data_IF_899855398247
#
_entry.id   IF_899855398247
#
_cell.length_a   1.000
_cell.length_b   1.000
_cell.length_c   1.000
_cell.angle_alpha   90.00
_cell.angle_beta   90.00
_cell.angle_gamma   90.00
#
_symmetry.space_group_name_H-M   'P 1'
#
loop_
_entity.id
_entity.type
_entity.pdbx_description
1 polymer ?
#
# COMPACT_ATOMS: atom_id res chain seq x y z
N UNK A 1 1.95 -16.20 15.84
CA UNK A 1 2.08 -15.05 14.64
C UNK A 1 2.90 -14.76 14.10
N UNK A 2 4.22 -14.32 14.76
CA UNK A 2 5.67 -14.00 13.76
C UNK A 2 5.93 -15.30 12.80
N UNK A 3 5.43 -16.51 13.08
CA UNK A 3 6.21 -17.25 11.57
C UNK A 3 4.95 -17.59 10.95
N UNK A 4 3.85 -17.74 10.96
CA UNK A 4 2.46 -17.55 10.13
C UNK A 4 3.00 -16.02 9.14
N UNK A 5 2.80 -15.03 9.46
CA UNK A 5 3.02 -14.13 8.79
C UNK A 5 4.65 -14.10 7.90
N UNK A 6 5.82 -14.45 8.38
CA UNK A 6 6.77 -15.05 7.70
C UNK A 6 6.46 -16.00 6.80
N UNK A 7 5.36 -16.75 6.92
CA UNK A 7 4.83 -18.16 6.23
C UNK A 7 4.20 -17.62 4.61
N UNK A 8 2.97 -17.28 5.21
CA UNK A 8 2.35 -16.20 4.02
C UNK A 8 3.21 -15.29 3.42
N UNK A 9 3.64 -14.63 3.98
CA UNK A 9 4.60 -13.42 3.18
C UNK A 9 5.68 -14.26 2.28
N UNK A 10 5.93 -15.61 2.39
CA UNK A 10 6.96 -16.24 1.73
C UNK A 10 6.14 -16.65 0.14
N UNK A 11 4.99 -17.31 0.91
CA UNK A 11 3.76 -18.01 -0.23
C UNK A 11 3.48 -17.15 -1.62
N UNK A 12 2.94 -15.60 -0.86
CA UNK A 12 2.80 -14.47 -1.88
C UNK A 12 3.65 -14.35 -2.49
N UNK A 13 4.87 -14.14 -2.01
CA UNK A 13 6.55 -13.89 -2.77
C UNK A 13 6.71 -14.97 -4.04
N UNK A 14 6.52 -15.81 -3.79
CA UNK A 14 6.82 -17.49 -4.64
C UNK A 14 5.93 -16.97 -5.68
N UNK A 15 4.76 -17.08 -5.15
CA UNK A 15 3.61 -16.58 -6.28
C UNK A 15 4.25 -15.57 -7.52
N UNK A 16 4.65 -14.23 -6.58
CA UNK A 16 4.97 -13.43 -7.66
C UNK A 16 6.11 -13.96 -8.24
N UNK A 17 7.48 -14.15 -7.79
CA UNK A 17 8.20 -14.80 -8.44
C UNK A 17 7.94 -15.66 -9.91
N UNK A 18 7.06 -16.46 -9.39
CA UNK A 18 6.45 -17.43 -10.54
C UNK A 18 5.94 -16.76 -12.20
N UNK A 19 5.10 -15.98 -11.43
CA UNK A 19 4.19 -14.58 -12.53
C UNK A 19 4.88 -14.08 -13.23
N UNK A 20 6.22 -13.78 -12.62
CA UNK A 20 7.11 -13.28 -13.32
C UNK A 20 8.06 -13.84 -14.25
N UNK A 21 8.64 -14.61 -13.58
CA UNK A 21 9.62 -15.34 -14.13
C UNK A 21 9.08 -16.48 -15.79
N UNK A 22 8.05 -16.47 -15.22
CA UNK A 22 7.34 -17.21 -16.49
C UNK A 22 7.09 -15.74 -17.66
N UNK A 23 7.47 -14.67 -17.23
CA UNK A 23 7.26 -13.84 -18.57
C UNK A 23 8.27 -13.51 -19.22
N UNK A 24 9.66 -13.98 -18.56
CA UNK A 24 10.83 -14.29 -19.33
C UNK A 24 10.98 -15.40 -19.95
N UNK A 25 10.36 -16.50 -20.27
CA UNK A 25 10.58 -17.50 -20.62
C UNK A 25 10.89 -18.82 -19.98
N UNK A 26 11.43 -18.53 -18.80
CA UNK A 26 11.52 -19.19 -17.31
C UNK A 26 10.53 -19.86 -16.94
N UNK A 27 11.06 -21.53 -16.22
CA UNK A 27 10.27 -22.28 -16.09
C UNK A 27 9.58 -21.50 -14.28
N UNK A 28 8.62 -20.86 -14.17
CA UNK A 28 8.89 -20.05 -13.27
C UNK A 28 7.97 -20.69 -11.91
N UNK A 29 6.97 -22.03 -12.01
CA UNK A 29 6.71 -22.33 -11.26
C UNK A 29 8.27 -23.67 -10.25
N UNK A 30 9.26 -23.45 -10.75
CA UNK A 30 10.68 -23.98 -10.01
C UNK A 30 11.52 -22.68 -9.52
N UNK A 31 11.27 -21.18 -10.46
CA UNK A 31 11.75 -20.23 -9.38
C UNK A 31 10.83 -19.79 -8.42
N UNK A 32 10.12 -20.26 -8.53
CA UNK A 32 8.75 -19.91 -7.64
C UNK A 32 9.24 -20.70 -6.24
N UNK A 33 9.15 -21.84 -6.56
CA UNK A 33 9.41 -22.86 -5.38
C UNK A 33 11.44 -22.78 -4.72
N UNK A 34 11.99 -22.77 -5.51
CA UNK A 34 13.69 -22.31 -5.07
C UNK A 34 13.13 -20.72 -4.43
N UNK A 35 12.47 -19.93 -4.83
CA UNK A 35 12.91 -18.78 -4.12
C UNK A 35 11.96 -19.20 -2.66
N UNK A 36 10.98 -19.53 -2.67
CA UNK A 36 10.04 -20.21 -1.27
C UNK A 36 11.26 -20.93 -0.37
N UNK A 37 11.90 -21.75 -0.38
CA UNK A 37 12.36 -22.87 0.40
C UNK A 37 13.85 -21.27 0.41
N UNK A 38 14.58 -20.68 -0.25
CA UNK A 38 15.40 -19.69 0.04
C UNK A 38 15.15 -18.67 1.07
N UNK A 39 13.71 -18.02 0.88
CA UNK A 39 13.09 -17.26 1.42
C UNK A 39 12.55 -17.80 2.96
N UNK A 40 11.96 -18.99 3.01
CA UNK A 40 11.96 -19.56 4.08
C UNK A 40 12.93 -19.98 5.04
N UNK A 41 13.98 -20.51 4.26
CA UNK A 41 15.18 -20.59 5.24
C UNK A 41 16.10 -19.58 6.04
N UNK A 42 16.06 -19.08 5.11
CA UNK A 42 16.54 -17.05 5.60
C UNK A 42 15.52 -16.60 6.41
N UNK A 43 14.29 -16.58 6.22
CA UNK A 43 13.35 -15.79 7.49
C UNK A 43 13.31 -16.80 8.61
N UNK A 44 13.42 -18.10 8.57
CA UNK A 44 13.25 -18.78 9.47
C UNK A 44 14.96 -18.60 10.80
N UNK A 45 15.91 -18.56 9.73
CA UNK A 45 17.00 -18.12 10.75
C UNK A 45 16.75 -16.85 11.28
N UNK A 46 16.53 -15.80 10.76
CA UNK A 46 16.29 -14.47 10.70
C UNK A 46 15.13 -14.28 12.17
N UNK A 47 14.22 -14.73 11.40
CA UNK A 47 13.35 -14.74 13.10
C UNK A 47 13.93 -15.29 14.22
N UNK A 48 14.86 -16.73 14.26
CA UNK A 48 15.09 -17.35 15.52
C UNK A 48 16.07 -16.80 15.67
N UNK A 49 17.29 -15.80 15.21
CA UNK A 49 18.01 -14.77 15.30
C UNK A 49 17.33 -13.92 16.22
N UNK A 50 16.65 -12.91 15.56
CA UNK A 50 15.61 -11.65 16.24
C UNK A 50 14.89 -12.35 17.50
N UNK A 51 14.61 -13.31 17.86
CA UNK A 51 13.79 -14.01 19.11
C UNK A 51 14.47 -13.96 19.83
N UNK A 52 16.21 -13.79 19.77
CA UNK A 52 17.27 -14.41 21.08
C UNK A 52 18.14 -13.39 21.16
N UNK A 53 18.13 -12.51 20.44
CA UNK A 53 18.67 -11.13 20.44
C UNK A 53 18.23 -10.49 21.44
N UNK A 54 18.57 -10.11 22.57
CA UNK A 54 18.25 -8.80 23.33
C UNK A 54 19.15 -7.43 22.62
N UNK A 55 19.53 -7.82 21.32
CA UNK A 55 20.34 -6.47 20.52
C UNK A 55 19.58 -5.45 20.48
N UNK A 56 19.76 -4.24 20.82
CA UNK A 56 19.03 -2.87 20.60
C UNK A 56 19.39 -2.43 19.56
N UNK A 57 19.12 -2.94 18.71
CA UNK A 57 19.12 -2.22 17.06
C UNK A 57 18.18 -0.69 17.48
N UNK A 58 18.70 0.07 17.78
CA UNK A 58 18.52 1.70 17.93
C UNK A 58 17.58 1.99 16.71
N UNK A 59 16.74 2.87 17.66
CA UNK A 59 15.76 3.11 16.24
C UNK A 59 16.82 3.87 15.24
N UNK A 60 17.72 4.89 15.72
CA UNK A 60 19.00 5.34 15.41
C UNK A 60 19.34 4.30 13.91
N UNK A 61 19.70 3.36 14.17
CA UNK A 61 20.05 2.41 12.82
C UNK A 61 19.14 2.00 12.07
N UNK A 62 17.83 1.81 12.49
CA UNK A 62 16.62 1.85 11.57
C UNK A 62 16.75 3.15 10.45
N UNK A 63 16.25 4.33 10.97
CA UNK A 63 16.32 5.37 10.72
C UNK A 63 17.61 5.55 9.20
N UNK A 64 18.80 5.22 10.03
CA UNK A 64 19.56 4.93 9.11
C UNK A 64 19.82 4.02 7.65
N UNK A 65 19.19 3.30 8.17
CA UNK A 65 19.04 1.96 6.83
C UNK A 65 18.01 2.47 6.18
N UNK A 66 16.83 2.98 6.48
CA UNK A 66 16.07 3.23 5.21
C UNK A 66 16.30 4.61 5.04
N UNK A 67 16.93 5.40 5.62
CA UNK A 67 17.44 6.79 5.04
C UNK A 67 18.39 6.46 3.74
N UNK A 68 19.49 5.46 4.01
CA UNK A 68 20.17 4.84 3.27
C UNK A 68 19.27 4.03 1.90
N UNK A 69 18.93 3.62 2.01
CA UNK A 69 17.63 3.31 0.91
C UNK A 69 16.53 3.84 0.18
N UNK A 70 16.17 5.26 1.15
CA UNK A 70 15.64 5.98 0.51
C UNK A 70 16.76 6.80 -0.80
N UNK A 71 17.82 7.21 -0.20
CA UNK A 71 19.45 7.69 -1.20
C UNK A 71 19.20 6.82 -2.66
N UNK A 72 19.55 4.99 -2.11
CA UNK A 72 19.79 4.97 -3.29
C UNK A 72 18.71 4.17 -4.42
N UNK A 73 17.42 4.62 -3.49
CA UNK A 73 16.03 4.59 -4.58
C UNK A 73 15.91 6.37 -4.89
N UNK A 74 16.43 7.06 -4.67
CA UNK A 74 16.59 8.30 -5.30
C UNK A 74 17.36 8.82 -6.65
N UNK A 75 18.77 7.87 -5.93
CA UNK A 75 19.79 7.89 -7.04
C UNK A 75 19.17 7.07 -8.18
N UNK A 76 18.61 5.82 -7.79
CA UNK A 76 17.99 4.85 -9.12
C UNK A 76 17.24 5.75 -9.69
N UNK A 77 15.96 6.88 -9.12
CA UNK A 77 14.97 7.86 -9.45
C UNK A 77 15.16 8.61 -10.71
N UNK A 78 16.58 8.98 -10.02
CA UNK A 78 17.29 10.48 -10.74
C UNK A 78 18.15 9.65 -11.75
N UNK A 79 19.24 8.90 -12.17
CA UNK A 79 20.19 8.32 -12.75
C UNK A 79 19.60 7.14 -14.24
N UNK A 80 18.29 6.39 -13.48
CA UNK A 80 17.74 4.88 -14.33
C UNK A 80 17.27 6.12 -15.11
N UNK A 81 17.12 5.47 -16.60
CA UNK A 81 15.57 5.87 -17.21
C UNK A 81 14.46 4.51 -16.94
N UNK A 82 13.19 5.39 -16.89
CA UNK A 82 12.14 4.76 -16.91
C UNK A 82 12.11 3.69 -17.52
N UNK A 83 12.68 1.96 -17.28
CA UNK A 83 12.77 0.57 -17.68
C UNK A 83 11.08 0.57 -18.16
N UNK A 84 10.10 0.82 -17.47
CA UNK A 84 8.29 0.46 -17.06
C UNK A 84 8.26 0.85 -18.24
N UNK A 85 7.46 0.21 -19.51
CA UNK A 85 6.30 0.67 -20.21
C UNK A 85 5.07 -0.08 -19.26
N UNK A 86 4.99 -0.51 -18.18
CA UNK A 86 3.76 -1.06 -17.50
C UNK A 86 3.05 0.29 -17.33
N UNK A 87 1.91 0.41 -18.07
CA UNK A 87 0.90 1.77 -17.99
C UNK A 87 0.18 2.20 -17.00
N UNK A 88 1.44 2.31 -15.81
CA UNK A 88 0.63 3.27 -14.47
C UNK A 88 1.18 4.25 -14.63
N UNK A 89 3.17 4.46 -14.68
CA UNK A 89 3.77 5.94 -14.64
C UNK A 89 2.79 6.72 -15.93
N UNK A 90 2.50 6.45 -17.00
CA UNK A 90 2.23 7.15 -18.09
C UNK A 90 0.60 7.57 -17.64
N UNK A 91 -0.31 6.69 -17.10
CA UNK A 91 -1.36 6.88 -16.66
C UNK A 91 -1.50 8.14 -15.84
N UNK A 92 -0.72 8.24 -14.83
CA UNK A 92 -0.94 9.20 -13.81
C UNK A 92 -0.12 10.20 -14.79
N UNK A 93 0.76 10.64 -15.24
CA UNK A 93 1.15 11.58 -16.01
C UNK A 93 -0.04 11.84 -17.05
N UNK A 94 -0.90 11.56 -18.00
CA UNK A 94 -1.55 11.78 -18.59
C UNK A 94 -2.74 12.42 -18.27
N UNK A 95 -2.84 11.47 -17.23
CA UNK A 95 -4.59 12.42 -16.07
C UNK A 95 -4.57 13.39 -15.60
N UNK A 96 -2.83 13.87 -14.97
CA UNK A 96 -2.56 14.96 -14.48
C UNK A 96 -2.63 15.86 -15.32
N UNK A 97 -1.90 15.69 -16.54
CA UNK A 97 -1.84 16.64 -17.90
C UNK A 97 -2.81 17.22 -18.19
N UNK A 98 -4.25 15.97 -18.40
CA UNK A 98 -5.76 16.31 -18.73
C UNK A 98 -6.27 16.87 -18.22
N UNK A 99 -6.39 17.17 -16.59
CA UNK A 99 -6.61 17.49 -15.99
C UNK A 99 -6.37 18.95 -15.64
N UNK A 100 -5.05 19.34 -15.59
CA UNK A 100 -4.63 20.91 -15.82
C UNK A 100 -4.72 21.84 -16.87
N UNK A 101 -4.79 20.90 -18.15
CA UNK A 101 -5.21 21.42 -19.62
C UNK A 101 -7.21 21.36 -19.22
N UNK A 102 -7.91 21.27 -17.99
CA UNK A 102 -9.06 21.59 -18.52
C UNK A 102 -9.62 20.62 -19.29
N UNK A 103 -9.23 19.21 -19.40
CA UNK A 103 -10.13 17.81 -20.47
C UNK A 103 -10.29 16.80 -18.99
N UNK A 104 -11.29 16.37 -19.35
CA UNK A 104 -11.44 15.00 -18.30
C UNK A 104 -10.85 14.14 -18.22
N UNK A 105 -10.60 13.63 -17.14
CA UNK A 105 -8.85 12.95 -17.08
C UNK A 105 -8.80 11.69 -16.89
N UNK A 106 -10.29 10.96 -17.12
CA UNK A 106 -10.65 9.69 -17.31
C UNK A 106 -10.98 9.19 -18.46
N UNK A 107 -11.05 10.15 -19.61
CA UNK A 107 -11.14 9.46 -21.15
C UNK A 107 -9.73 8.85 -21.55
N UNK A 108 -8.38 9.30 -20.88
CA UNK A 108 -7.31 8.70 -21.62
C UNK A 108 -7.65 7.01 -21.76
N UNK A 109 -6.97 6.12 -23.40
CA UNK A 109 -6.64 5.18 -23.47
C UNK A 109 -5.84 4.31 -22.43
N UNK A 110 -5.17 4.97 -21.73
CA UNK A 110 -4.27 4.51 -20.56
C UNK A 110 -5.04 3.48 -19.63
N UNK A 111 -6.38 4.17 -19.56
CA UNK A 111 -7.61 3.95 -18.51
C UNK A 111 -6.87 3.67 -16.80
N UNK A 112 -6.70 4.62 -16.27
CA UNK A 112 -6.30 5.12 -14.82
C UNK A 112 -7.35 4.31 -13.99
N UNK A 113 -6.60 3.36 -13.67
CA UNK A 113 -7.18 2.10 -12.43
C UNK A 113 -7.03 3.02 -10.71
N UNK A 114 -6.60 4.24 -10.69
CA UNK A 114 -6.82 4.91 -9.50
C UNK A 114 -7.42 5.70 -9.27
N UNK A 115 -8.21 5.68 -8.13
CA UNK A 115 -8.93 6.57 -7.48
C UNK A 115 -8.67 8.22 -7.55
N UNK A 116 -9.16 9.88 -7.64
CA UNK A 116 -8.86 10.64 -7.81
C UNK A 116 -8.03 11.16 -6.45
N UNK A 117 -7.87 10.72 -5.49
CA UNK A 117 -7.11 11.23 -4.71
C UNK A 117 -5.12 10.79 -4.88
N UNK A 118 -5.29 9.07 -5.62
CA UNK A 118 -4.32 9.15 -5.90
C UNK A 118 -3.45 9.85 -6.62
N UNK A 119 -3.98 10.52 -7.62
CA UNK A 119 -3.40 11.61 -8.82
C UNK A 119 -3.10 12.73 -7.69
N UNK A 120 -4.05 13.13 -6.61
CA UNK A 120 -3.61 14.81 -6.13
C UNK A 120 -2.54 14.49 -4.86
N UNK A 121 -2.34 13.08 -4.35
CA UNK A 121 -1.16 12.21 -4.18
C UNK A 121 0.43 12.38 -5.00
N UNK A 122 0.48 12.13 -6.01
CA UNK A 122 1.14 12.26 -7.01
C UNK A 122 1.09 13.42 -7.70
N UNK A 123 0.79 14.64 -7.38
CA UNK A 123 0.70 15.97 -8.02
C UNK A 123 2.09 16.88 -7.84
N UNK A 124 2.79 17.05 -6.22
CA UNK A 124 3.83 17.34 -5.91
C UNK A 124 4.88 16.65 -6.89
N UNK A 125 5.51 15.28 -7.21
CA UNK A 125 6.17 14.77 -7.27
C UNK A 125 6.08 14.96 -9.34
N UNK A 126 4.85 14.81 -9.72
CA UNK A 126 4.77 15.54 -11.40
C UNK A 126 5.08 16.58 -11.62
N UNK A 127 4.87 17.25 -10.28
CA UNK A 127 5.07 19.03 -10.40
C UNK A 127 6.81 19.17 -10.59
N UNK A 128 7.53 18.36 -9.94
CA UNK A 128 8.60 18.11 -9.78
C UNK A 128 9.28 17.04 -11.20
N UNK A 129 9.10 16.64 -12.33
CA UNK A 129 9.21 16.41 -13.58
C UNK A 129 9.14 14.81 -13.48
N UNK A 130 9.18 14.34 -11.88
CA UNK A 130 9.05 12.54 -12.02
C UNK A 130 8.77 11.97 -11.30
N UNK A 131 7.21 11.64 -11.60
CA UNK A 131 6.78 10.55 -10.63
C UNK A 131 7.11 9.51 -10.02
N UNK A 132 8.47 9.05 -10.08
CA UNK A 132 9.42 7.92 -9.54
C UNK A 132 9.57 8.27 -7.94
N UNK A 133 9.77 9.52 -7.63
CA UNK A 133 9.99 10.28 -6.15
C UNK A 133 8.85 10.38 -5.06
N UNK A 134 7.34 9.04 -5.78
CA UNK A 134 6.50 9.21 -4.94
C UNK A 134 6.74 7.72 -4.35
N UNK A 135 7.57 6.54 -4.90
CA UNK A 135 8.18 5.64 -4.58
C UNK A 135 9.35 6.09 -3.37
N UNK A 136 10.29 6.79 -3.13
CA UNK A 136 11.27 7.65 -2.33
C UNK A 136 10.55 8.14 -1.21
N UNK A 137 9.04 8.78 -1.10
CA UNK A 137 8.27 9.22 -0.33
C UNK A 137 7.90 7.86 0.66
N UNK A 138 7.44 7.04 -0.06
CA UNK A 138 7.07 5.73 0.15
C UNK A 138 8.04 4.88 0.93
N UNK A 139 8.63 4.90 1.00
CA UNK A 139 10.14 3.90 1.77
C UNK A 139 10.49 5.20 3.03
N UNK A 140 10.56 6.79 2.73
CA UNK A 140 10.76 7.35 3.81
C UNK A 140 9.48 7.23 4.87
N UNK A 141 8.58 7.08 4.47
CA UNK A 141 7.02 7.03 5.28
C UNK A 141 6.99 5.76 5.94
N UNK A 142 7.76 4.68 5.02
CA UNK A 142 8.14 3.09 5.84
C UNK A 142 8.72 3.37 7.21
N UNK A 143 10.18 4.07 7.01
CA UNK A 143 10.65 4.18 7.86
C UNK A 143 10.00 4.56 9.11
N UNK A 144 9.24 6.21 9.41
CA UNK A 144 8.71 6.60 9.51
C UNK A 144 7.60 6.18 10.76
N UNK A 145 6.90 4.99 9.81
CA UNK A 145 5.90 3.77 10.65
C UNK A 145 6.53 2.57 11.23
N UNK A 146 7.93 2.46 10.80
CA UNK A 146 8.52 1.67 11.96
C UNK A 146 9.70 2.15 12.56
N UNK A 147 9.73 3.43 12.66
CA UNK A 147 10.67 4.12 14.06
C UNK A 147 9.36 4.09 14.86
N UNK A 148 8.07 4.81 14.65
CA UNK A 148 6.69 4.75 15.46
C UNK A 148 6.19 3.65 16.28
N UNK A 149 6.60 2.27 16.08
CA UNK A 149 6.28 1.14 15.90
C UNK A 149 7.33 0.82 16.68
N UNK A 150 8.69 1.14 16.81
CA UNK A 150 9.87 0.73 17.56
C UNK A 150 10.06 1.41 19.17
N UNK A 151 9.40 2.57 19.08
CA UNK A 151 9.43 3.63 20.07
C UNK A 151 8.46 3.15 20.87
N UNK A 152 7.56 2.90 20.70
CA UNK A 152 6.19 2.49 21.21
C UNK A 152 6.19 1.12 22.16
N UNK A 153 7.39 0.64 22.46
CA UNK A 153 8.09 -0.55 23.16
C UNK A 153 8.25 -1.57 22.42
N UNK A 154 8.25 -1.72 21.22
CA UNK A 154 8.47 -2.78 20.86
C UNK A 154 9.69 -3.10 20.32
N UNK A 155 11.08 -2.09 20.77
CA UNK A 155 12.54 -2.64 20.65
C UNK A 155 12.61 -3.34 20.38
N UNK A 156 13.69 -3.14 19.25
CA UNK A 156 14.96 -4.38 18.80
C UNK A 156 14.08 -4.98 17.69
N UNK A 157 12.71 -5.16 17.53
CA UNK A 157 12.05 -5.53 16.30
C UNK A 157 12.59 -4.87 14.42
N UNK A 158 13.67 -5.28 14.24
CA UNK A 158 14.26 -5.30 12.87
C UNK A 158 13.57 -5.97 11.91
N UNK A 159 12.85 -6.97 12.44
CA UNK A 159 12.63 -8.41 11.59
C UNK A 159 11.44 -7.40 9.97
N UNK A 160 10.90 -6.28 10.25
CA UNK A 160 10.38 -6.16 9.44
C UNK A 160 10.84 -5.56 8.48
N UNK A 161 12.46 -4.67 8.33
CA UNK A 161 13.10 -4.35 7.75
C UNK A 161 14.08 -5.56 6.76
N UNK A 162 14.17 -6.52 7.22
CA UNK A 162 14.82 -7.34 6.95
C UNK A 162 13.87 -8.34 6.12
N UNK A 163 12.77 -8.21 6.22
CA UNK A 163 11.76 -9.10 5.77
C UNK A 163 11.63 -8.44 4.36
N UNK A 164 11.48 -6.94 4.27
CA UNK A 164 11.29 -6.01 2.95
C UNK A 164 12.12 -6.40 2.01
N UNK A 165 13.43 -6.02 2.56
CA UNK A 165 15.03 -6.45 2.05
C UNK A 165 15.00 -7.81 1.26
N UNK A 166 13.63 -9.27 1.71
CA UNK A 166 14.09 -10.34 1.55
C UNK A 166 12.70 -10.33 0.15
N UNK A 167 12.01 -9.23 -0.07
CA UNK A 167 10.93 -9.64 -0.70
C UNK A 167 11.15 -8.81 -2.31
N UNK A 168 11.47 -9.93 -3.41
CA UNK A 168 11.58 -9.26 -4.50
C UNK A 168 10.32 -8.23 -5.10
N UNK A 169 9.05 -8.30 -4.70
CA UNK A 169 8.51 -7.71 -4.86
C UNK A 169 8.28 -6.21 -4.27
N UNK A 170 9.47 -5.79 -3.72
CA UNK A 170 9.96 -4.61 -3.38
C UNK A 170 10.37 -3.64 -4.22
N UNK A 171 11.70 -4.84 -4.89
CA UNK A 171 12.76 -3.91 -5.68
C UNK A 171 11.95 -4.17 -7.18
N UNK A 172 11.12 -5.01 -7.47
CA UNK A 172 10.22 -4.79 -8.58
C UNK A 172 9.70 -3.26 -8.89
N UNK A 173 8.90 -3.24 -7.79
CA UNK A 173 8.22 -1.84 -7.31
C UNK A 173 9.04 -0.37 -7.60
N UNK A 174 10.64 -0.91 -7.19
CA UNK A 174 10.81 0.27 -7.04
C UNK A 174 11.69 0.35 -8.64
N UNK A 175 11.76 -0.77 -9.49
CA UNK A 175 12.41 -0.29 -10.52
C UNK A 175 11.39 -0.08 -11.98
N UNK A 176 9.93 -0.42 -11.73
CA UNK A 176 8.86 -0.20 -12.15
C UNK A 176 8.18 1.12 -11.74
N UNK A 177 8.69 1.71 -10.77
CA UNK A 177 8.42 3.24 -10.09
C UNK A 177 6.93 3.30 -9.99
N UNK A 178 6.31 2.11 -9.49
CA UNK A 178 4.95 1.71 -9.34
C UNK A 178 4.57 2.13 -7.66
N UNK A 179 3.42 3.43 -7.95
CA UNK A 179 2.65 3.61 -6.86
C UNK A 179 2.14 2.61 -5.57
N UNK A 180 1.92 1.49 -6.01
CA UNK A 180 1.99 0.91 -4.55
C UNK A 180 2.49 0.81 -3.64
N UNK A 181 3.59 0.05 -3.49
CA UNK A 181 4.35 0.50 -1.99
C UNK A 181 3.91 1.75 -1.34
N UNK A 182 4.18 2.70 -1.92
CA UNK A 182 3.97 4.22 -1.70
C UNK A 182 2.23 3.93 -0.68
N UNK A 183 1.62 3.63 -1.12
CA UNK A 183 0.05 3.47 -1.15
C UNK A 183 -0.30 2.45 -0.33
N UNK A 184 0.42 1.43 0.07
CA UNK A 184 0.32 0.78 1.33
C UNK A 184 1.18 0.93 2.25
N UNK A 185 2.25 1.59 2.30
CA UNK A 185 2.68 2.39 3.58
C UNK A 185 1.96 3.69 3.66
N UNK A 186 1.25 4.50 3.14
CA UNK A 186 0.61 4.96 4.00
C UNK A 186 -0.65 4.69 4.13
N UNK A 187 -1.72 3.55 3.88
CA UNK A 187 -2.40 2.59 4.58
C UNK A 187 -1.92 2.51 6.09
N UNK A 188 -0.72 1.53 6.22
CA UNK A 188 -0.55 1.54 7.33
C UNK A 188 0.52 2.27 8.42
N UNK A 189 0.81 3.70 7.77
CA UNK A 189 0.82 4.76 8.48
C UNK A 189 -0.30 5.35 8.78
N UNK A 190 -1.21 5.26 8.56
CA UNK A 190 -2.70 5.78 9.00
C UNK A 190 -3.13 4.79 9.83
N UNK A 191 -3.54 3.01 9.91
CA UNK A 191 -3.53 2.16 10.70
C UNK A 191 -2.86 2.67 11.81
N UNK A 192 -1.46 2.59 12.26
CA UNK A 192 -0.49 2.98 13.13
C UNK A 192 -0.86 4.17 13.90
N UNK A 193 -1.75 5.46 12.91
CA UNK A 193 -1.78 6.46 13.57
C UNK A 193 -3.65 6.41 14.28
N UNK A 194 -4.06 5.44 13.93
CA UNK A 194 -5.58 5.39 13.72
C UNK A 194 -6.05 4.36 15.29
N UNK A 195 -4.73 3.58 15.97
CA UNK A 195 -4.29 2.78 16.41
C UNK A 195 -4.06 4.03 17.84
N UNK A 196 -3.41 4.74 17.73
CA UNK A 196 -2.73 5.50 19.19
C UNK A 196 -3.51 6.72 19.06
N UNK A 197 -4.54 7.18 18.72
CA UNK A 197 -5.72 8.27 18.68
C UNK A 197 -7.38 7.53 18.74
N UNK A 198 -7.85 6.58 18.22
CA UNK A 198 -8.59 6.01 18.30
C UNK A 198 -8.84 4.92 19.38
N UNK A 199 -7.82 4.97 20.58
CA UNK A 199 -7.85 4.51 21.64
C UNK A 199 -8.96 5.08 22.78
N UNK A 200 -9.16 5.81 22.54
CA UNK A 200 -9.51 6.77 23.94
C UNK A 200 -11.35 6.67 23.25
N UNK A 201 -12.07 6.71 24.06
CA UNK A 201 -13.72 6.23 23.89
C UNK A 201 -14.28 7.86 23.49
N UNK A 202 -14.36 8.39 23.14
CA UNK A 202 -15.13 9.55 22.44
C UNK A 202 -15.09 9.65 21.33
N UNK A 203 -16.25 10.13 20.65
CA UNK A 203 -16.50 10.25 19.09
C UNK A 203 -15.83 11.80 19.21
N UNK A 204 -14.53 11.82 19.14
CA UNK A 204 -13.57 12.97 19.45
C UNK A 204 -13.96 13.79 17.48
N UNK A 205 -13.42 15.29 17.36
CA UNK A 205 -13.10 15.94 16.35
C UNK A 205 -12.08 14.79 15.82
N UNK A 206 -10.97 14.12 16.62
CA UNK A 206 -10.30 13.49 16.31
C UNK A 206 -10.37 11.82 16.00
N UNK A 207 -11.40 11.48 15.89
CA UNK A 207 -12.25 10.62 15.34
C UNK A 207 -12.88 10.82 14.33
N UNK A 208 -13.23 11.88 13.85
CA UNK A 208 -14.28 11.93 12.81
C UNK A 208 -12.84 12.22 11.88
N UNK A 209 -11.60 13.05 11.92
CA UNK A 209 -10.41 13.63 11.59
C UNK A 209 -9.90 12.40 10.25
N UNK A 210 -9.38 11.23 11.12
CA UNK A 210 -9.36 9.89 11.11
C UNK A 210 -10.00 9.11 10.09
N UNK A 211 -11.81 9.03 10.48
CA UNK A 211 -12.23 8.70 9.41
C UNK A 211 -12.35 9.41 8.01
N UNK A 212 -12.22 10.32 8.32
CA UNK A 212 -11.89 11.32 6.94
C UNK A 212 -10.91 10.95 6.25
N UNK A 213 -9.77 10.85 7.11
CA UNK A 213 -8.58 10.47 6.10
C UNK A 213 -8.65 9.02 5.94
N UNK A 214 -9.45 8.16 6.63
CA UNK A 214 -9.27 6.64 5.87
C UNK A 214 -10.07 6.91 4.64
N UNK A 215 -11.26 7.82 4.44
CA UNK A 215 -12.36 7.85 3.27
C UNK A 215 -11.51 8.38 2.14
N UNK A 216 -10.27 9.23 2.38
CA UNK A 216 -9.34 9.56 1.16
C UNK A 216 -8.36 8.83 1.03
N UNK A 217 -7.61 8.15 1.80
CA UNK A 217 -7.01 7.25 1.34
C UNK A 217 -8.03 5.89 0.57
N UNK A 218 -9.10 5.22 1.13
CA UNK A 218 -9.91 4.50 0.23
C UNK A 218 -9.77 4.91 -1.46
N UNK A 219 -9.58 6.28 -1.41
CA UNK A 219 -9.80 7.31 -2.90
C UNK A 219 -8.49 6.99 -3.72
N UNK A 220 -7.64 6.18 -3.10
CA UNK A 220 -6.25 5.99 -4.13
C UNK A 220 -6.75 4.60 -4.67
N UNK A 221 -7.29 3.31 -4.16
CA UNK A 221 -7.70 1.91 -4.62
C UNK A 221 -7.94 1.58 -3.62
N UNK A 222 -9.22 0.49 -5.15
CA UNK A 222 -9.94 -0.34 -4.43
C UNK A 222 -9.59 -1.54 -2.77
N UNK A 223 -8.67 -1.94 -2.96
CA UNK A 223 -7.86 -3.11 -2.67
C UNK A 223 -7.70 -2.96 -1.05
N UNK A 224 -7.75 -1.32 -0.84
CA UNK A 224 -7.79 -0.82 0.66
C UNK A 224 -8.81 -1.06 1.59
N UNK A 225 -10.21 -0.83 0.91
CA UNK A 225 -10.99 -1.25 0.97
C UNK A 225 -11.85 -2.45 2.25
N UNK A 226 -10.47 -3.61 1.59
CA UNK A 226 -10.70 -5.05 2.00
C UNK A 226 -9.98 -4.59 3.48
N UNK A 227 -8.95 -3.70 3.45
CA UNK A 227 -7.96 -4.01 4.40
C UNK A 227 -8.64 -3.05 5.72
N UNK A 228 -9.03 -1.95 5.00
CA UNK A 228 -9.97 -1.23 6.12
C UNK A 228 -11.35 -1.97 6.67
N UNK A 229 -11.96 -2.84 5.81
CA UNK A 229 -13.41 -3.76 6.61
C UNK A 229 -12.79 -4.49 7.09
N UNK A 230 -11.64 -5.43 6.94
CA UNK A 230 -10.75 -6.31 8.50
C UNK A 230 -10.84 -5.30 9.52
N UNK A 231 -9.44 -4.47 9.25
CA UNK A 231 -9.56 -3.41 10.35
C UNK A 231 -10.55 -2.21 11.40
N UNK A 232 -11.43 -2.04 10.58
CA UNK A 232 -12.88 -1.62 11.32
C UNK A 232 -13.10 -2.85 11.88
N UNK A 233 -13.69 -4.50 11.63
CA UNK A 233 -14.28 -5.07 12.23
C UNK A 233 -13.42 -5.52 13.28
N UNK A 234 -12.08 -5.58 13.16
CA UNK A 234 -11.52 -5.57 14.40
C UNK A 234 -11.09 -4.57 15.80
N UNK A 235 -11.28 -3.31 15.42
CA UNK A 235 -11.05 -1.87 16.06
C UNK A 235 -12.32 -2.37 17.06
N UNK A 236 -13.50 -2.20 16.13
CA UNK A 236 -15.01 -1.66 16.79
C UNK A 236 -15.53 -2.93 17.44
N UNK A 237 -15.09 -4.44 16.88
CA UNK A 237 -15.45 -5.43 17.66
C UNK A 237 -16.55 -5.23 18.85
N UNK A 238 -15.97 -4.61 19.63
CA UNK A 238 -17.05 -4.08 21.22
C UNK A 238 -17.55 -3.32 21.33
N UNK A 239 -17.60 -2.18 19.90
CA UNK A 239 -18.76 -0.97 20.17
C UNK A 239 -18.89 -0.74 18.46
N UNK A 240 -19.72 -1.86 18.13
CA UNK A 240 -20.37 -1.69 16.76
C UNK A 240 -21.43 -0.67 16.19
N UNK A 241 -21.60 -0.05 16.89
CA UNK A 241 -22.04 1.19 16.77
C UNK A 241 -21.07 2.23 16.23
N UNK A 242 -20.18 2.57 17.02
CA UNK A 242 -19.17 3.60 16.80
C UNK A 242 -18.21 3.01 15.48
N UNK A 243 -17.96 1.95 15.40
CA UNK A 243 -17.75 1.44 13.70
C UNK A 243 -18.70 1.87 12.78
N UNK A 244 -20.02 2.04 12.82
CA UNK A 244 -20.74 1.81 11.61
C UNK A 244 -21.09 3.05 11.64
N UNK A 245 -20.80 4.48 12.72
CA UNK A 245 -20.44 5.99 12.77
C UNK A 245 -18.94 5.99 12.14
N UNK A 246 -17.97 5.23 11.94
CA UNK A 246 -16.79 5.47 12.01
C UNK A 246 -16.66 5.30 9.87
N UNK A 247 -17.41 4.20 9.70
CA UNK A 247 -17.55 3.35 8.06
C UNK A 247 -18.22 4.73 7.55
N UNK A 248 -19.63 5.42 8.15
CA UNK A 248 -20.09 5.90 7.48
C UNK A 248 -19.71 7.37 7.09
N UNK A 249 -18.73 7.78 7.98
CA UNK A 249 -18.28 8.98 7.38
C UNK A 249 -16.76 8.54 6.88
N UNK A 250 -15.57 7.41 6.43
CA UNK A 250 -15.34 7.15 5.38
C UNK A 250 -16.06 6.78 4.03
N UNK A 251 -16.91 6.28 4.14
CA UNK A 251 -17.78 6.52 2.88
C UNK A 251 -17.89 7.68 2.59
N UNK A 252 -18.83 8.69 3.24
CA UNK A 252 -19.03 10.19 3.03
C UNK A 252 -17.91 10.84 2.33
N UNK A 253 -16.60 10.71 3.15
CA UNK A 253 -15.49 11.44 2.23
C UNK A 253 -14.99 10.34 1.05
N UNK A 254 -14.73 9.49 0.75
CA UNK A 254 -14.60 8.47 -0.25
C UNK A 254 -15.68 9.24 -1.56
N UNK A 255 -17.32 9.02 -1.56
CA UNK A 255 -17.71 9.66 -2.36
C UNK A 255 -17.67 11.27 -3.08
N UNK A 256 -17.21 11.26 -1.63
CA UNK A 256 -17.54 13.17 -1.88
C UNK A 256 -16.29 13.42 -2.81
N UNK A 257 -15.04 12.39 -2.70
CA UNK A 257 -13.69 12.82 -3.77
C UNK A 257 -14.65 12.26 -4.78
N UNK A 258 -15.26 11.69 -5.38
CA UNK A 258 -15.60 10.86 -6.61
C UNK A 258 -16.25 11.95 -7.20
N UNK A 259 -17.56 12.70 -6.29
CA UNK A 259 -18.56 13.44 -6.81
C UNK A 259 -18.03 14.88 -8.37
N UNK A 260 -17.26 15.52 -8.33
CA UNK A 260 -16.86 16.30 -9.18
C UNK A 260 -16.24 15.43 -10.51
N UNK A 261 -15.87 14.53 -10.44
CA UNK A 261 -15.39 14.05 -12.10
C UNK A 261 -17.04 12.97 -12.20
N UNK A 262 -17.81 12.29 -11.60
CA UNK A 262 -19.19 11.51 -11.66
C UNK A 262 -19.92 12.92 -12.60
N UNK A 263 -19.90 13.97 -11.67
CA UNK A 263 -20.65 15.42 -12.54
C UNK A 263 -19.98 16.04 -13.24
N UNK A 264 -18.57 15.83 -14.50
CA UNK A 264 -17.90 16.40 -15.07
C UNK A 264 -18.88 15.55 -15.97
N UNK A 265 -18.00 14.09 -16.27
CA UNK A 265 -18.86 13.26 -17.61
C UNK A 265 -19.17 11.51 -16.56
N UNK A 266 -20.57 10.99 -16.53
CA UNK A 266 -20.87 10.33 -16.04
C UNK A 266 -20.61 8.98 -16.49
N UNK A 267 -20.90 9.24 -17.68
CA UNK A 267 -20.72 7.87 -18.87
C UNK A 267 -19.06 7.67 -19.20
N UNK A 268 -18.04 8.12 -19.37
CA UNK A 268 -16.72 8.13 -19.02
C UNK A 268 -16.09 7.86 -17.81
N UNK A 269 -17.11 8.21 -16.97
CA UNK A 269 -16.23 7.94 -15.25
C UNK A 269 -16.71 6.34 -15.00
N UNK A 270 -17.39 6.11 -15.19
CA UNK A 270 -18.04 4.78 -15.35
C UNK A 270 -17.68 3.45 -16.33
N UNK A 271 -16.96 3.99 -17.81
CA UNK A 271 -17.12 2.79 -18.34
C UNK A 271 -15.77 3.47 -18.78
N UNK A 272 -14.24 4.28 -18.12
CA UNK A 272 -13.00 4.39 -18.35
C UNK A 272 -12.60 4.34 -17.17
N UNK A 273 -13.48 4.70 -16.02
CA UNK A 273 -12.87 5.53 -14.59
C UNK A 273 -12.54 3.97 -13.77
N UNK A 274 -12.21 4.12 -12.53
CA UNK A 274 -11.60 3.34 -11.69
C UNK A 274 -12.18 2.03 -11.35
N UNK A 275 -13.79 2.07 -11.65
CA UNK A 275 -14.59 1.23 -11.09
C UNK A 275 -14.47 -0.12 -12.42
N UNK A 276 -14.07 0.10 -13.56
CA UNK A 276 -14.51 -0.62 -14.68
C UNK A 276 -13.52 -1.25 -14.44
N UNK A 277 -11.86 -0.60 -14.54
CA UNK A 277 -10.83 -1.90 -14.28
C UNK A 277 -10.71 -2.53 -13.01
N UNK A 278 -11.05 -1.67 -12.12
CA UNK A 278 -10.88 -2.43 -10.70
C UNK A 278 -11.73 -3.46 -10.22
N UNK A 279 -12.85 -4.06 -11.02
CA UNK A 279 -13.49 -4.70 -10.69
C UNK A 279 -13.19 -5.87 -11.35
N UNK A 280 -12.06 -5.83 -12.42
CA UNK A 280 -11.59 -7.20 -13.17
C UNK A 280 -10.37 -7.82 -12.18
N UNK A 281 -10.28 -6.90 -11.30
CA UNK A 281 -8.80 -8.12 -10.53
C UNK A 281 -8.85 -8.70 -9.38
N UNK A 282 -10.39 -8.73 -8.67
CA UNK A 282 -10.41 -9.36 -8.04
C UNK A 282 -12.23 -10.20 -8.22
N UNK A 283 -12.14 -11.33 -7.67
CA UNK A 283 -13.03 -11.90 -8.27
C UNK A 283 -14.23 -12.20 -6.90
N UNK A 284 -15.17 -11.56 -6.81
CA UNK A 284 -16.48 -11.41 -5.80
C UNK A 284 -16.22 -12.51 -4.87
N UNK A 285 -16.17 -13.90 -5.20
CA UNK A 285 -15.91 -15.29 -4.15
C UNK A 285 -14.82 -14.67 -3.15
N UNK A 286 -13.23 -14.38 -4.21
CA UNK A 286 -12.39 -14.51 -2.79
C UNK A 286 -12.93 -12.63 -2.06
N UNK A 287 -13.61 -11.90 -2.12
CA UNK A 287 -13.92 -10.90 -1.41
C UNK A 287 -14.62 -11.22 -0.27
N UNK A 288 -15.89 -12.34 -0.71
CA UNK A 288 -16.93 -12.56 0.16
C UNK A 288 -16.15 -13.98 1.00
N UNK A 289 -14.72 -14.39 0.64
CA UNK A 289 -14.39 -15.32 1.82
C UNK A 289 -13.51 -14.69 2.47
N UNK A 290 -12.65 -13.23 1.95
CA UNK A 290 -11.95 -12.55 2.88
C UNK A 290 -12.56 -11.67 3.98
N UNK A 291 -13.72 -10.95 3.89
CA UNK A 291 -15.20 -10.70 4.82
C UNK A 291 -15.23 -12.35 5.73
N UNK A 292 -15.63 -12.94 5.59
CA UNK A 292 -15.77 -14.15 6.23
C UNK A 292 -14.90 -14.43 7.32
N UNK A 293 -13.56 -14.31 6.93
CA UNK A 293 -12.50 -14.69 7.43
C UNK A 293 -12.06 -13.28 8.64
N UNK A 294 -11.84 -12.08 7.92
CA UNK A 294 -11.56 -11.04 9.12
C UNK A 294 -13.09 -11.08 10.03
N UNK A 295 -14.10 -11.83 9.89
CA UNK A 295 -15.22 -11.40 10.70
C UNK A 295 -14.87 -12.79 11.95
N UNK A 296 -14.59 -13.66 11.47
CA UNK A 296 -13.67 -15.08 12.01
C UNK A 296 -12.66 -14.98 12.97
N UNK A 297 -11.75 -13.66 12.69
CA UNK A 297 -10.73 -13.90 13.07
C UNK A 297 -10.45 -12.49 13.75
N UNK A 298 -11.65 -11.19 13.69
CA UNK A 298 -11.55 -10.13 14.71
C UNK A 298 -12.26 -10.29 16.00
#
# INVERSE_FOLDING_TARGET
>A
MKYTAVVLLGIVSAIFVAKYSARLDAPGILFGALYFVVFAGAAVTTVGYASRSDSPVTGRLLMLAVGGLSVLALIAVVLLPPVSRVGRLPAIEVWLSDLLAGNFPYHAPSQPSGFPVLFALAFPTFVLGNVGFLEVLGIALFGVALWKWVEGGKRGNWLPLVLLLLLPSFYYEVIVRSELFFNMTLVLALILLADQYLARKDMSWTFVGIAILFGLVLSTRSVIGLIYVAYVIWRFRQRPLQGVYFSGIVLLAFLFTLVPFIAWNPGLFFSNGPFSIQFGYLPLWIVLLFLGVAVIAG
#
